data_IF_001852307880
#
_entry.id   IF_001852307880
#
_cell.length_a   1.000
_cell.length_b   1.000
_cell.length_c   1.000
_cell.angle_alpha   90.00
_cell.angle_beta   90.00
_cell.angle_gamma   90.00
#
_symmetry.space_group_name_H-M   'P 1'
#
loop_
_entity.id
_entity.type
_entity.pdbx_description
1 polymer ?
#
# COMPACT_ATOMS: atom_id res chain seq x y z
N UNK A 1 18.97 2.99 6.71
CA UNK A 1 18.30 1.80 6.23
C UNK A 1 16.82 1.44 7.08
N UNK A 2 15.87 2.43 6.65
CA UNK A 2 14.73 2.44 6.68
C UNK A 2 13.71 1.81 5.76
N UNK A 3 13.46 0.86 5.61
CA UNK A 3 12.19 0.59 4.23
C UNK A 3 11.13 0.40 5.04
N UNK A 4 10.33 1.08 4.75
CA UNK A 4 8.84 1.05 4.66
C UNK A 4 8.08 0.55 3.66
N UNK A 5 6.76 -0.02 3.54
CA UNK A 5 5.77 -0.75 2.83
C UNK A 5 4.78 0.47 3.12
N UNK A 6 3.97 1.36 1.95
CA UNK A 6 3.10 1.95 1.88
C UNK A 6 1.64 1.32 1.69
N UNK A 7 0.90 1.44 2.49
CA UNK A 7 -0.48 0.83 2.38
C UNK A 7 -1.16 1.27 1.11
N UNK A 8 -2.26 0.03 1.41
CA UNK A 8 -3.58 0.99 0.08
C UNK A 8 -3.90 2.31 -0.03
N UNK A 9 -4.07 2.64 1.18
CA UNK A 9 -4.80 4.25 1.14
C UNK A 9 -3.70 5.02 1.05
N UNK A 10 -2.57 5.04 1.26
CA UNK A 10 -1.56 5.99 1.31
C UNK A 10 -1.03 5.74 -0.40
N UNK A 11 -0.84 4.58 -1.61
CA UNK A 11 -0.82 4.10 -2.80
C UNK A 11 -2.26 4.89 -3.28
N UNK A 12 -3.44 4.95 -3.34
CA UNK A 12 -4.58 5.15 -3.32
C UNK A 12 -4.05 6.68 -3.47
N UNK A 13 -4.15 7.61 -2.25
CA UNK A 13 -4.17 8.74 -2.11
C UNK A 13 -2.65 9.23 -2.93
N UNK A 14 -1.70 8.97 -3.13
CA UNK A 14 -0.26 9.04 -4.17
C UNK A 14 -0.92 8.84 -5.86
N UNK A 15 -1.90 7.79 -6.06
CA UNK A 15 -1.76 7.83 -7.44
C UNK A 15 -2.42 8.79 -7.61
N UNK A 16 -3.84 9.39 -7.37
CA UNK A 16 -5.21 10.37 -7.06
C UNK A 16 -4.20 12.04 -7.33
N UNK A 17 -3.09 12.32 -6.12
CA UNK A 17 -2.34 13.63 -6.16
C UNK A 17 -2.78 14.30 -4.85
N UNK A 18 -3.42 13.42 -4.45
CA UNK A 18 -3.90 13.91 -2.86
C UNK A 18 -3.16 13.13 -1.33
N UNK A 19 -2.93 14.65 -0.71
CA UNK A 19 -1.83 14.11 0.35
C UNK A 19 -2.00 13.31 0.90
N UNK A 20 -1.18 12.96 1.19
CA UNK A 20 -0.70 11.81 2.68
C UNK A 20 -0.51 12.61 3.74
N UNK A 21 -0.29 11.78 5.20
CA UNK A 21 0.22 12.20 6.55
C UNK A 21 1.74 13.09 6.09
N UNK A 22 1.68 14.42 6.83
CA UNK A 22 2.82 14.80 6.45
C UNK A 22 4.61 14.14 6.90
N UNK A 23 4.12 13.40 7.93
CA UNK A 23 5.41 12.34 8.42
C UNK A 23 5.76 11.20 7.10
N UNK A 24 4.80 11.34 6.53
CA UNK A 24 4.83 10.13 5.29
C UNK A 24 5.61 10.43 4.45
N UNK A 25 5.33 11.17 4.32
CA UNK A 25 5.72 12.68 2.87
C UNK A 25 7.04 13.02 3.09
N UNK A 26 7.51 13.57 4.56
CA UNK A 26 8.78 13.67 5.15
C UNK A 26 9.80 12.53 5.19
N UNK A 27 9.01 11.39 5.17
CA UNK A 27 9.92 10.14 5.09
C UNK A 27 10.00 9.51 3.55
N UNK A 28 9.37 9.73 2.72
CA UNK A 28 8.97 9.43 1.22
C UNK A 28 10.49 10.49 0.30
N UNK A 29 10.29 11.51 0.92
CA UNK A 29 11.67 12.72 0.30
C UNK A 29 12.59 12.13 1.02
N UNK A 30 13.18 12.12 2.40
CA UNK A 30 14.08 11.62 2.81
C UNK A 30 14.64 10.61 1.99
N UNK A 31 13.86 9.22 1.68
CA UNK A 31 14.25 7.87 1.58
C UNK A 31 14.86 8.77 -0.22
N UNK A 32 13.75 9.38 -0.84
CA UNK A 32 14.00 9.91 -2.34
C UNK A 32 15.70 10.56 -1.79
N UNK A 33 16.10 11.66 -1.27
CA UNK A 33 17.47 12.35 -1.31
C UNK A 33 18.21 10.98 -1.07
N UNK A 34 18.35 9.90 -0.06
CA UNK A 34 19.12 9.31 0.48
C UNK A 34 19.36 7.82 -0.32
N UNK A 35 18.23 8.00 -1.83
CA UNK A 35 18.20 6.92 -2.50
C UNK A 35 17.86 5.34 -1.64
N UNK A 36 17.07 5.47 -0.95
CA UNK A 36 16.61 4.86 0.11
C UNK A 36 15.32 4.29 -0.76
N UNK A 37 15.08 3.50 -0.97
CA UNK A 37 13.51 2.51 -1.37
C UNK A 37 12.42 2.41 -0.47
N UNK A 38 11.36 3.02 -0.97
CA UNK A 38 9.84 2.97 -0.51
C UNK A 38 9.32 2.03 -1.10
N UNK A 39 8.19 0.82 -0.48
CA UNK A 39 8.05 -0.02 -1.27
C UNK A 39 6.47 -0.09 -1.36
N UNK A 40 5.24 -1.10 -2.10
CA UNK A 40 4.08 -1.09 -2.03
C UNK A 40 4.19 -2.35 -2.58
N UNK A 41 3.16 -2.62 -2.33
CA UNK A 41 2.50 -4.53 -2.49
C UNK A 41 1.86 -4.73 -3.40
N UNK A 42 2.00 -5.76 -4.54
CA UNK A 42 1.05 -6.07 -5.37
C UNK A 42 -0.68 -6.42 -5.10
N UNK A 43 -1.00 -6.35 -3.26
CA UNK A 43 -1.83 -6.31 -3.01
C UNK A 43 -2.47 -5.15 -2.74
N UNK A 44 -1.87 -3.86 -3.17
CA UNK A 44 -2.53 -2.64 -3.21
C UNK A 44 -3.12 -1.99 -4.18
N UNK A 45 -2.51 -3.46 -5.57
CA UNK A 45 -3.08 -3.11 -7.04
C UNK A 45 -4.44 -3.98 -7.09
N UNK A 46 -4.27 -5.28 -6.13
CA UNK A 46 -5.38 -5.99 -6.33
C UNK A 46 -6.73 -5.84 -5.34
N UNK A 47 -6.62 -4.95 -4.18
CA UNK A 47 -8.02 -4.23 -3.35
C UNK A 47 -8.54 -3.47 -4.76
N UNK A 48 -8.28 -2.07 -5.23
CA UNK A 48 -8.88 -1.27 -5.74
C UNK A 48 -9.52 -2.16 -6.52
N UNK A 49 -8.56 -3.30 -7.44
CA UNK A 49 -9.26 -4.26 -8.48
C UNK A 49 -10.45 -4.92 -8.18
N UNK A 50 -10.51 -5.03 -6.99
CA UNK A 50 -11.97 -6.38 -6.27
C UNK A 50 -12.90 -5.21 -6.13
N UNK A 51 -12.48 -3.84 -5.83
CA UNK A 51 -13.56 -2.75 -5.57
C UNK A 51 -14.08 -2.34 -7.14
N UNK A 52 -13.42 -2.25 -7.91
CA UNK A 52 -13.81 -2.09 -9.54
C UNK A 52 -14.92 -3.01 -9.55
N UNK A 53 -14.34 -4.26 -9.33
CA UNK A 53 -14.91 -5.45 -10.09
C UNK A 53 -16.55 -5.90 -9.70
N UNK A 54 -16.76 -5.05 -8.48
CA UNK A 54 -17.62 -4.99 -7.99
C UNK A 54 -18.44 -3.89 -7.54
N UNK A 55 -17.89 -3.09 -8.76
CA UNK A 55 -18.62 -1.95 -8.81
C UNK A 55 -18.92 -1.03 -7.73
N UNK A 56 -17.96 -0.85 -6.81
CA UNK A 56 -17.65 -0.48 -5.26
C UNK A 56 -16.96 1.48 -5.67
N UNK A 57 -15.79 0.93 -6.88
CA UNK A 57 -14.64 1.69 -7.19
C UNK A 57 -14.67 2.18 -8.80
N UNK A 58 -15.05 3.50 -9.37
CA UNK A 58 -14.79 3.63 -10.71
C UNK A 58 -13.53 4.29 -10.57
N UNK A 59 -12.57 3.74 -11.69
CA UNK A 59 -11.20 4.82 -11.95
C UNK A 59 -11.23 5.57 -13.21
N UNK A 60 -10.52 6.47 -13.39
CA UNK A 60 -10.68 6.89 -14.51
C UNK A 60 -9.93 6.53 -15.77
N UNK A 61 -9.15 5.71 -15.23
CA UNK A 61 -7.91 4.64 -16.63
C UNK A 61 -8.10 3.28 -15.78
N UNK A 62 -7.78 1.99 -16.74
CA UNK A 62 -8.09 0.85 -15.89
C UNK A 62 -6.97 0.94 -14.62
N UNK A 63 -6.91 -0.32 -14.14
CA UNK A 63 -6.82 -0.63 -12.25
C UNK A 63 -5.14 -0.38 -12.56
N UNK A 64 -4.24 -1.39 -13.43
CA UNK A 64 -3.00 -1.90 -13.77
C UNK A 64 -2.78 -0.24 -14.52
N UNK A 65 -3.10 0.33 -14.96
CA UNK A 65 -2.84 1.83 -15.76
C UNK A 65 -2.38 2.80 -14.14
N UNK A 66 -3.50 2.82 -13.75
CA UNK A 66 -3.78 3.66 -12.50
C UNK A 66 -2.58 3.28 -11.57
N UNK A 67 -2.69 1.95 -11.36
CA UNK A 67 -1.33 1.47 -10.11
C UNK A 67 0.27 1.64 -10.49
N UNK A 68 0.37 1.44 -12.18
CA UNK A 68 1.62 1.54 -12.61
C UNK A 68 1.80 3.34 -12.44
N UNK A 69 0.86 3.90 -12.88
CA UNK A 69 0.98 5.63 -12.48
C UNK A 69 1.43 6.27 -11.33
N UNK A 70 1.04 5.33 -10.08
CA UNK A 70 1.09 5.20 -8.98
C UNK A 70 2.72 5.67 -7.99
N UNK A 71 3.22 4.23 -9.05
CA UNK A 71 4.44 3.86 -8.49
C UNK A 71 5.44 5.06 -9.42
N UNK A 72 5.09 5.25 -10.81
CA UNK A 72 6.43 6.07 -11.35
C UNK A 72 6.71 7.53 -10.75
N UNK A 73 5.45 8.00 -10.48
CA UNK A 73 5.59 9.45 -9.46
C UNK A 73 6.69 9.72 -8.26
N UNK A 74 6.39 8.51 -7.59
CA UNK A 74 7.03 8.90 -6.59
C UNK A 74 8.51 7.64 -6.14
N UNK A 75 9.01 7.21 -7.60
CA UNK A 75 10.40 6.04 -6.98
C UNK A 75 9.56 5.09 -6.47
N UNK A 76 8.59 4.43 -6.28
CA UNK A 76 7.99 3.18 -5.56
C UNK A 76 8.60 2.02 -6.01
N UNK A 77 8.86 1.41 -5.42
CA UNK A 77 9.73 0.15 -5.89
C UNK A 77 8.42 -1.60 -5.35
N UNK A 78 7.79 -2.18 -6.37
CA UNK A 78 6.42 -3.12 -5.91
C UNK A 78 7.77 -4.17 -5.22
N UNK A 79 7.15 -4.24 -4.30
CA UNK A 79 7.54 -5.49 -3.36
C UNK A 79 7.20 -6.96 -3.80
N UNK A 80 8.53 -7.84 -3.66
CA UNK A 80 8.21 -8.94 -4.35
C UNK A 80 7.32 -9.74 -3.35
N UNK A 81 6.40 -10.75 -3.97
CA UNK A 81 5.24 -11.09 -3.47
C UNK A 81 4.95 -12.76 -3.60
N UNK A 82 5.31 -13.60 -2.73
CA UNK A 82 5.54 -14.62 -2.71
C UNK A 82 4.37 -15.73 -2.05
N UNK A 83 4.10 -16.87 -3.22
CA UNK A 83 3.68 -18.00 -2.58
C UNK A 83 3.74 -18.22 -0.98
N UNK A 84 4.77 -18.59 -0.46
CA UNK A 84 4.54 -18.60 1.06
C UNK A 84 4.45 -17.14 1.62
N UNK A 85 4.48 -15.75 1.10
CA UNK A 85 4.19 -14.70 1.82
C UNK A 85 3.07 -14.79 1.88
N UNK A 86 2.35 -14.91 0.69
CA UNK A 86 0.71 -15.08 0.79
C UNK A 86 -0.35 -15.41 1.82
N UNK A 87 0.61 -17.19 2.15
CA UNK A 87 0.10 -18.32 2.78
C UNK A 87 -0.62 -17.60 4.33
N UNK A 88 1.26 -16.95 4.43
CA UNK A 88 1.53 -16.57 6.08
C UNK A 88 0.95 -15.29 6.23
N UNK A 89 0.40 -14.71 5.16
CA UNK A 89 -0.54 -13.53 5.98
C UNK A 89 -1.59 -13.55 5.87
N UNK A 90 -2.44 -14.54 5.47
CA UNK A 90 -3.40 -15.25 5.21
C UNK A 90 -3.85 -16.12 6.57
N UNK A 91 -2.82 -16.40 7.19
CA UNK A 91 -2.67 -17.00 8.62
C UNK A 91 -2.41 -15.85 9.67
N UNK A 92 -1.84 -15.06 9.73
CA UNK A 92 -1.53 -14.07 10.45
C UNK A 92 -3.16 -13.22 11.19
N UNK A 93 -3.46 -13.65 12.02
CA UNK A 93 -4.65 -13.08 12.98
C UNK A 93 -3.58 -12.52 14.18
N UNK A 94 -4.56 -11.47 14.51
CA UNK A 94 -4.23 -10.55 15.37
C UNK A 94 -4.28 -11.09 16.43
N UNK A 95 -4.19 -11.48 18.13
CA UNK A 95 -4.89 -11.87 19.16
C UNK A 95 -6.35 -10.61 18.96
N UNK A 96 -7.45 -11.19 18.89
CA UNK A 96 -8.32 -10.41 19.20
C UNK A 96 -7.91 -9.26 21.08
N UNK A 97 -7.75 -8.48 21.32
CA UNK A 97 -7.62 -8.28 22.60
C UNK A 97 -8.53 -8.93 23.33
N UNK A 98 -8.31 -9.65 24.15
CA UNK A 98 -9.08 -10.70 25.22
C UNK A 98 -9.87 -9.45 25.70
N UNK A 99 -11.34 -9.36 25.77
CA UNK A 99 -11.98 -8.97 26.59
C UNK A 99 -11.53 -8.68 28.27
N UNK A 100 -10.96 -7.65 28.44
CA UNK A 100 -10.38 -7.68 29.69
C UNK A 100 -11.63 -7.82 30.90
N UNK A 101 -12.11 -9.00 31.74
CA UNK A 101 -12.89 -9.05 32.40
C UNK A 101 -13.83 -7.82 33.43
N UNK A 102 -14.12 -7.02 33.11
CA UNK A 102 -14.50 -6.37 33.74
C UNK A 102 -15.14 -6.70 35.48
N UNK A 103 -14.22 -6.61 36.19
CA UNK A 103 -14.38 -6.77 37.61
C UNK A 103 -14.01 -6.04 38.24
#
# INVERSE_FOLDING_TARGET
>A
MSEFLLDTCSVTRLANGDPIHPKATERLNANYRERESAYASPLSAWEPGMLVSRSRLRLERPVLRWFEGSLGKEKITLAALSVPMLVESSLCREPHPATLPTG
#
